data_IF_620352580498
#
_entry.id   IF_620352580498
#
_cell.length_a   1.000
_cell.length_b   1.000
_cell.length_c   1.000
_cell.angle_alpha   90.00
_cell.angle_beta   90.00
_cell.angle_gamma   90.00
#
_symmetry.space_group_name_H-M   'P 1'
#
loop_
_entity.id
_entity.type
_entity.pdbx_description
1 polymer ?
#
# COMPACT_ATOMS: atom_id res chain seq x y z
N UNK A 1 32.90 -15.95 34.09
CA UNK A 1 32.05 -14.86 34.92
C UNK A 1 33.33 -14.23 34.62
N UNK A 2 33.32 -12.71 33.74
CA UNK A 2 34.51 -11.56 33.37
C UNK A 2 33.57 -10.65 33.80
N UNK A 3 33.41 -9.64 34.21
CA UNK A 3 33.30 -8.42 34.51
C UNK A 3 33.60 -7.57 34.05
N UNK A 4 33.64 -6.70 32.50
CA UNK A 4 33.95 -5.41 32.41
C UNK A 4 33.80 -4.24 33.16
N UNK A 5 34.62 -3.76 33.52
CA UNK A 5 34.07 -2.12 34.46
C UNK A 5 34.50 -1.14 33.46
N UNK A 6 33.24 -0.35 33.72
CA UNK A 6 32.96 0.57 32.50
C UNK A 6 33.99 1.98 32.87
N UNK A 7 35.03 2.32 32.37
CA UNK A 7 35.64 3.18 32.70
C UNK A 7 34.70 5.08 32.43
N UNK A 8 34.72 5.47 33.32
CA UNK A 8 33.94 6.99 33.70
C UNK A 8 35.64 7.90 32.89
N UNK A 9 34.70 8.39 31.80
CA UNK A 9 35.64 9.89 30.68
C UNK A 9 35.19 10.61 31.69
N UNK A 10 36.15 11.52 32.32
CA UNK A 10 36.05 13.17 32.80
C UNK A 10 35.75 14.20 31.57
N UNK A 11 35.15 14.63 31.62
CA UNK A 11 34.77 15.66 30.63
C UNK A 11 35.90 16.58 31.26
N UNK A 12 36.33 17.53 29.21
CA UNK A 12 37.54 18.43 29.89
C UNK A 12 36.55 20.02 29.95
N UNK A 13 37.53 20.47 30.97
CA UNK A 13 37.13 21.24 31.98
C UNK A 13 36.65 22.43 31.26
N UNK A 14 37.11 22.70 29.97
CA UNK A 14 36.19 23.93 29.08
C UNK A 14 34.90 24.10 28.75
N UNK A 15 34.08 22.52 28.52
CA UNK A 15 32.77 22.62 28.58
C UNK A 15 32.02 23.19 29.65
N UNK A 16 32.34 23.04 30.94
CA UNK A 16 31.70 23.18 32.32
C UNK A 16 31.56 25.03 32.24
N UNK A 17 32.61 25.57 31.65
CA UNK A 17 32.21 27.30 31.92
C UNK A 17 31.58 27.42 31.05
N UNK A 18 30.98 26.87 29.98
CA UNK A 18 30.35 27.35 28.71
C UNK A 18 28.47 27.32 29.17
N UNK A 19 28.73 26.22 30.29
CA UNK A 19 27.10 26.02 30.36
C UNK A 19 26.29 26.61 32.18
N UNK A 20 27.44 27.29 32.41
CA UNK A 20 27.66 27.68 33.69
C UNK A 20 27.30 29.17 33.59
N UNK A 21 27.10 30.10 32.29
CA UNK A 21 27.40 31.29 31.76
C UNK A 21 25.80 31.99 31.98
N UNK A 22 25.26 32.45 32.47
CA UNK A 22 23.64 32.72 32.70
C UNK A 22 23.02 33.45 31.19
N UNK A 23 24.39 33.91 30.52
CA UNK A 23 23.46 34.76 29.15
C UNK A 23 23.97 34.45 28.34
N UNK A 24 24.71 32.85 28.24
CA UNK A 24 24.79 31.93 26.58
C UNK A 24 23.35 30.73 27.57
N UNK A 25 23.21 30.50 28.60
CA UNK A 25 21.69 29.38 28.53
C UNK A 25 20.67 30.51 28.25
N UNK A 26 19.93 31.27 28.40
CA UNK A 26 18.93 32.13 27.56
C UNK A 26 19.20 32.43 26.51
N UNK A 27 20.19 32.64 26.04
CA UNK A 27 20.22 32.78 24.33
C UNK A 27 20.12 31.43 23.69
N UNK A 28 20.37 30.33 23.90
CA UNK A 28 20.03 29.38 23.34
C UNK A 28 18.71 28.43 24.18
N UNK A 29 18.22 28.97 25.69
CA UNK A 29 17.10 29.16 25.61
C UNK A 29 15.96 29.56 24.42
N UNK A 30 16.03 31.20 23.63
CA UNK A 30 15.42 31.91 23.47
C UNK A 30 15.60 31.07 22.24
N UNK A 31 16.33 30.68 21.16
CA UNK A 31 16.88 29.93 20.10
C UNK A 31 15.98 28.60 20.02
N UNK A 32 15.88 28.09 20.78
CA UNK A 32 15.37 26.91 21.04
C UNK A 32 13.88 26.74 21.30
N UNK A 33 13.34 27.90 22.01
CA UNK A 33 11.94 28.58 21.96
C UNK A 33 11.59 28.60 20.73
N UNK A 34 12.06 29.99 19.46
CA UNK A 34 11.94 30.23 18.50
C UNK A 34 12.00 29.06 17.13
N UNK A 35 13.01 28.18 18.05
CA UNK A 35 12.90 27.05 16.69
C UNK A 35 11.71 25.98 17.09
N UNK A 36 11.32 26.01 18.09
CA UNK A 36 9.69 25.39 18.65
C UNK A 36 8.65 26.00 17.95
N UNK A 37 8.29 27.13 17.97
CA UNK A 37 7.62 27.95 16.92
C UNK A 37 7.72 27.96 16.01
N UNK A 38 9.38 28.03 15.40
CA UNK A 38 8.84 27.32 13.90
C UNK A 38 8.73 25.94 13.16
N UNK A 39 8.95 24.91 14.31
CA UNK A 39 8.60 23.67 14.17
C UNK A 39 6.86 23.69 13.94
N UNK A 40 6.57 24.02 14.71
CA UNK A 40 5.02 24.56 15.27
C UNK A 40 4.08 24.37 14.12
N UNK A 41 4.61 25.96 13.79
CA UNK A 41 3.93 26.35 12.40
C UNK A 41 4.26 25.55 10.76
N UNK A 42 5.25 24.83 10.99
CA UNK A 42 5.67 24.11 9.71
C UNK A 42 4.49 23.10 9.99
N UNK A 43 4.37 21.79 11.22
CA UNK A 43 3.28 21.16 11.70
C UNK A 43 1.99 21.52 11.47
N UNK A 44 1.41 23.07 12.16
CA UNK A 44 0.84 23.33 11.27
C UNK A 44 0.14 24.01 9.99
N UNK A 45 1.37 24.07 9.14
CA UNK A 45 1.28 24.20 8.00
C UNK A 45 1.14 22.52 7.15
N UNK A 46 1.98 21.43 7.82
CA UNK A 46 1.47 20.31 7.11
C UNK A 46 -0.45 19.91 7.86
N UNK A 47 -1.10 20.75 8.48
CA UNK A 47 -2.15 20.32 8.63
C UNK A 47 -3.40 21.34 7.54
N UNK A 48 -1.97 22.30 7.14
CA UNK A 48 -3.50 23.11 5.73
C UNK A 48 -3.72 22.61 5.07
N UNK A 49 -4.76 22.41 3.73
CA UNK A 49 -5.39 21.76 2.72
C UNK A 49 -4.10 21.70 1.89
N UNK A 50 -3.56 19.97 1.64
CA UNK A 50 -2.97 19.82 0.13
C UNK A 50 -3.65 21.05 -0.72
N UNK A 51 -2.77 22.20 -1.29
CA UNK A 51 -3.32 22.77 -2.24
C UNK A 51 -2.24 21.80 -3.15
N UNK A 52 -2.74 20.78 -3.43
CA UNK A 52 -2.92 19.98 -4.70
C UNK A 52 -4.01 19.28 -5.14
N UNK A 53 -5.06 20.75 -5.70
CA UNK A 53 -6.48 20.25 -6.17
C UNK A 53 -6.60 18.69 -5.61
N UNK A 54 -7.08 18.27 -4.34
CA UNK A 54 -7.35 17.04 -5.13
C UNK A 54 -8.37 16.52 -6.76
N UNK A 55 -7.82 15.68 -7.59
CA UNK A 55 -8.26 15.44 -8.70
C UNK A 55 -9.43 15.06 -8.64
N UNK A 56 -10.33 15.72 -9.52
CA UNK A 56 -11.89 15.96 -9.42
C UNK A 56 -12.28 14.79 -9.20
N UNK A 57 -13.63 14.73 -8.03
CA UNK A 57 -14.42 13.99 -8.27
C UNK A 57 -14.61 13.11 -9.50
N UNK A 58 -14.18 11.93 -9.84
CA UNK A 58 -14.53 11.28 -11.08
C UNK A 58 -16.51 11.02 -10.77
N UNK A 59 -17.08 12.04 -11.71
CA UNK A 59 -18.69 12.37 -11.90
C UNK A 59 -19.31 13.30 -11.50
N UNK A 60 -18.90 14.26 -11.31
CA UNK A 60 -19.24 16.06 -11.01
C UNK A 60 -20.15 16.16 -11.96
N UNK A 61 -21.25 17.06 -12.26
CA UNK A 61 -22.20 17.65 -13.37
C UNK A 61 -22.02 19.22 -13.55
N UNK A 62 -20.39 18.98 -14.28
CA UNK A 62 -19.40 19.59 -15.09
C UNK A 62 -18.67 19.36 -15.96
N UNK A 63 -18.95 19.14 -17.29
CA UNK A 63 -17.53 18.56 -18.10
C UNK A 63 -16.99 17.11 -17.61
N UNK A 64 -17.33 16.31 -18.81
CA UNK A 64 -16.55 15.30 -18.77
C UNK A 64 -14.92 15.37 -18.80
N UNK A 65 -14.40 14.48 -17.29
CA UNK A 65 -13.15 14.55 -16.82
C UNK A 65 -12.25 14.04 -17.80
N UNK A 66 -11.74 14.42 -18.84
CA UNK A 66 -10.96 13.79 -20.16
C UNK A 66 -10.24 12.68 -19.99
N UNK A 67 -10.86 11.77 -20.07
CA UNK A 67 -10.08 10.00 -19.35
C UNK A 67 -8.98 9.60 -20.35
N UNK A 68 -7.99 10.42 -19.93
CA UNK A 68 -6.24 10.21 -20.77
C UNK A 68 -5.63 11.71 -20.32
N UNK A 69 -5.92 12.61 -19.49
CA UNK A 69 -5.09 13.86 -19.68
C UNK A 69 -4.08 13.13 -18.24
N UNK A 70 -3.41 12.20 -18.28
CA UNK A 70 -1.89 11.83 -16.86
C UNK A 70 -0.90 12.54 -17.07
N UNK A 71 0.05 13.27 -16.22
CA UNK A 71 0.93 13.81 -16.66
C UNK A 71 2.07 12.37 -17.45
N UNK A 72 2.35 12.43 -18.33
CA UNK A 72 3.79 11.54 -19.30
C UNK A 72 2.97 10.67 -20.26
N UNK A 73 1.55 10.53 -20.09
CA UNK A 73 0.76 9.97 -21.40
C UNK A 73 0.45 11.40 -22.85
N UNK A 74 1.04 10.05 -24.12
CA UNK A 74 1.08 11.08 -24.64
C UNK A 74 -0.32 11.21 -25.33
N UNK A 75 -0.57 12.41 -25.49
CA UNK A 75 -1.53 13.05 -25.97
C UNK A 75 -1.67 12.99 -27.60
N UNK A 76 -2.58 12.17 -28.28
CA UNK A 76 -3.31 12.89 -29.61
C UNK A 76 -3.77 14.00 -29.74
N UNK A 77 -3.72 15.01 -30.47
CA UNK A 77 -5.18 15.76 -31.35
C UNK A 77 -6.30 15.12 -31.53
N UNK A 78 -6.57 13.90 -31.91
CA UNK A 78 -7.71 13.07 -32.04
C UNK A 78 -8.23 13.03 -30.19
N UNK A 79 -7.86 12.76 -29.30
CA UNK A 79 -8.05 11.98 -28.07
C UNK A 79 -8.67 13.03 -27.30
N UNK A 80 -8.71 14.61 -28.13
CA UNK A 80 -10.20 15.89 -27.46
C UNK A 80 -11.07 15.94 -28.58
N UNK A 81 -11.60 14.15 -29.08
CA UNK A 81 -12.30 14.67 -29.83
C UNK A 81 -14.10 14.48 -29.38
N UNK A 82 -14.86 14.80 -29.45
CA UNK A 82 -16.17 14.72 -29.55
C UNK A 82 -16.41 13.30 -29.65
N UNK A 83 -16.14 12.47 -30.44
CA UNK A 83 -16.36 10.99 -30.81
C UNK A 83 -15.71 10.08 -28.93
N UNK A 84 -14.28 10.50 -29.27
CA UNK A 84 -13.45 9.52 -28.22
C UNK A 84 -14.19 10.27 -26.69
N UNK A 85 -14.12 11.40 -26.24
CA UNK A 85 -15.12 11.80 -24.95
C UNK A 85 -16.45 10.71 -24.52
N UNK A 86 -17.10 10.91 -25.61
CA UNK A 86 -18.39 9.90 -25.62
C UNK A 86 -18.52 8.44 -26.32
N UNK A 87 -17.42 8.04 -26.05
CA UNK A 87 -17.06 6.72 -26.68
C UNK A 87 -17.19 5.95 -25.51
N UNK A 88 -18.69 5.30 -25.52
CA UNK A 88 -18.83 3.68 -24.30
C UNK A 88 -17.56 3.05 -24.53
N UNK A 89 -17.50 2.42 -23.10
CA UNK A 89 -16.00 1.10 -23.16
C UNK A 89 -16.90 0.39 -23.48
N UNK A 90 -16.23 -0.72 -24.36
CA UNK A 90 -16.92 -1.90 -25.37
C UNK A 90 -17.07 -2.67 -23.95
N UNK A 91 -18.76 -3.44 -24.42
CA UNK A 91 -18.50 -4.36 -23.06
C UNK A 91 -17.91 -5.45 -23.57
N UNK A 92 -16.82 -5.89 -23.20
CA UNK A 92 -16.24 -6.76 -23.30
C UNK A 92 -16.73 -7.90 -22.42
N UNK A 93 -17.50 -9.20 -22.83
CA UNK A 93 -17.52 -11.13 -22.26
C UNK A 93 -16.19 -10.91 -21.48
N UNK A 94 -16.60 -11.96 -20.64
CA UNK A 94 -15.80 -11.90 -19.43
C UNK A 94 -15.43 -13.65 -19.92
N UNK A 95 -14.44 -13.49 -20.46
CA UNK A 95 -13.47 -14.50 -20.92
C UNK A 95 -14.56 -15.66 -20.22
N UNK A 96 -14.56 -17.04 -21.02
CA UNK A 96 -14.91 -18.42 -20.16
C UNK A 96 -13.47 -18.85 -19.92
N UNK A 97 -12.36 -19.25 -20.43
CA UNK A 97 -11.47 -18.92 -20.03
C UNK A 97 -10.29 -18.45 -19.64
N UNK A 98 -9.18 -18.24 -18.94
CA UNK A 98 -8.31 -17.59 -18.33
C UNK A 98 -7.54 -17.63 -19.12
N UNK A 99 -6.27 -16.37 -19.40
CA UNK A 99 -5.49 -15.54 -20.07
C UNK A 99 -4.83 -16.80 -20.62
N UNK A 100 -4.19 -16.77 -22.37
CA UNK A 100 -3.12 -17.56 -22.96
C UNK A 100 -1.78 -18.06 -21.80
N UNK A 101 -1.02 -18.79 -21.61
CA UNK A 101 0.01 -19.50 -21.03
C UNK A 101 1.11 -18.45 -20.98
N UNK A 102 1.56 -17.34 -22.19
CA UNK A 102 2.54 -17.11 -21.75
C UNK A 102 2.41 -15.69 -21.11
N UNK A 103 0.95 -14.53 -21.63
CA UNK A 103 0.06 -13.76 -20.51
C UNK A 103 0.35 -14.39 -19.32
N UNK A 104 -0.33 -15.62 -18.84
CA UNK A 104 -0.28 -15.51 -17.49
C UNK A 104 0.93 -15.99 -16.83
N UNK A 105 1.90 -16.06 -17.46
CA UNK A 105 3.34 -16.30 -16.62
C UNK A 105 3.93 -14.85 -16.54
N UNK A 106 3.61 -13.96 -17.85
CA UNK A 106 4.20 -12.42 -17.40
C UNK A 106 3.08 -11.99 -15.92
N UNK A 107 1.65 -11.84 -16.17
CA UNK A 107 0.99 -11.33 -15.02
C UNK A 107 0.53 -12.62 -13.84
N UNK A 108 1.02 -13.63 -13.47
CA UNK A 108 1.18 -14.74 -11.99
C UNK A 108 2.26 -14.41 -11.29
N UNK A 109 2.03 -13.85 -10.16
CA UNK A 109 2.70 -12.98 -9.24
C UNK A 109 3.40 -14.40 -8.47
N UNK A 110 2.79 -15.61 -8.55
CA UNK A 110 3.81 -16.64 -7.49
C UNK A 110 5.03 -17.05 -8.67
N UNK A 111 4.84 -16.85 -10.46
CA UNK A 111 5.72 -17.48 -11.62
C UNK A 111 6.67 -15.78 -10.82
N UNK A 112 6.15 -15.04 -10.90
CA UNK A 112 7.41 -13.96 -11.25
C UNK A 112 8.25 -14.08 -9.85
N UNK A 113 7.38 -14.39 -8.53
CA UNK A 113 8.08 -14.24 -7.43
C UNK A 113 8.84 -15.70 -6.94
N UNK A 114 8.66 -16.31 -7.92
CA UNK A 114 9.19 -17.98 -7.59
C UNK A 114 8.70 -18.02 -6.41
N UNK A 115 7.18 -18.22 -5.68
CA UNK A 115 6.84 -18.84 -4.63
C UNK A 115 5.68 -20.07 -4.94
N UNK A 116 5.75 -20.59 -4.01
CA UNK A 116 4.86 -22.24 -4.02
C UNK A 116 3.41 -21.81 -3.44
N UNK A 117 2.61 -21.49 -4.19
CA UNK A 117 1.26 -21.09 -3.31
C UNK A 117 0.85 -22.35 -2.42
N UNK A 118 1.46 -23.26 -2.74
CA UNK A 118 0.94 -24.71 -1.44
C UNK A 118 1.51 -24.81 -0.53
N UNK A 119 2.51 -24.04 -0.31
CA UNK A 119 3.43 -24.01 0.99
C UNK A 119 2.52 -22.64 1.78
N UNK A 120 2.14 -21.60 1.26
CA UNK A 120 1.46 -20.08 2.02
C UNK A 120 0.34 -20.34 2.41
N UNK A 121 -0.19 -21.66 2.85
CA UNK A 121 -1.39 -21.74 3.36
C UNK A 121 -1.91 -21.19 4.59
N UNK A 122 -0.63 -20.52 5.33
CA UNK A 122 -0.82 -20.13 6.82
C UNK A 122 -0.94 -18.49 6.88
N UNK A 123 -0.77 -18.18 5.01
CA UNK A 123 -0.80 -16.71 5.15
C UNK A 123 -2.64 -16.58 4.13
N UNK A 124 -3.35 -16.32 5.54
CA UNK A 124 -4.76 -16.21 5.26
C UNK A 124 -4.80 -14.64 4.51
N UNK A 125 -4.16 -13.70 4.80
CA UNK A 125 -4.68 -12.19 3.86
C UNK A 125 -4.14 -12.53 2.76
N UNK A 126 -2.98 -13.20 1.97
CA UNK A 126 -3.24 -13.65 1.01
C UNK A 126 -3.83 -14.70 0.12
N UNK A 127 -4.56 -15.84 0.66
CA UNK A 127 -5.41 -16.59 0.26
C UNK A 127 -6.67 -15.83 0.16
N UNK A 128 -7.01 -14.48 1.28
CA UNK A 128 -8.18 -14.05 0.73
C UNK A 128 -8.81 -13.67 -0.21
N UNK A 129 -7.26 -13.12 -1.26
CA UNK A 129 -7.37 -12.47 -2.41
C UNK A 129 -8.29 -13.22 -3.78
N UNK A 130 -8.17 -14.59 -3.23
CA UNK A 130 -8.36 -15.71 -4.69
C UNK A 130 -9.73 -16.06 -3.77
N UNK A 131 -10.28 -15.96 -2.79
CA UNK A 131 -11.82 -16.11 -2.72
C UNK A 131 -12.62 -15.26 -2.54
N UNK A 132 -13.97 -15.56 -3.19
CA UNK A 132 -15.35 -14.80 -3.06
C UNK A 132 -15.57 -14.52 -1.48
N UNK A 133 -16.30 -13.37 -1.71
CA UNK A 133 -17.38 -13.37 -0.45
C UNK A 133 -18.24 -14.18 -0.36
N UNK A 134 -18.43 -14.93 -0.64
CA UNK A 134 -19.36 -16.23 -0.62
C UNK A 134 -18.37 -17.24 0.15
N UNK A 135 -16.87 -17.09 -0.07
CA UNK A 135 -15.72 -17.97 0.37
C UNK A 135 -15.56 -19.30 -0.76
N UNK A 136 -16.13 -18.81 -1.80
CA UNK A 136 -16.18 -19.99 -3.10
C UNK A 136 -14.38 -19.18 -3.65
N UNK A 137 -13.80 -20.57 -4.12
CA UNK A 137 -12.85 -20.10 -4.78
C UNK A 137 -12.29 -19.85 -6.31
N UNK A 138 -11.95 -18.48 -6.66
CA UNK A 138 -11.91 -18.09 -7.62
C UNK A 138 -11.52 -18.82 -8.72
N UNK A 139 -12.48 -18.55 -9.99
CA UNK A 139 -11.80 -19.23 -11.07
C UNK A 139 -10.72 -18.71 -11.63
N UNK A 140 -9.77 -19.53 -12.71
CA UNK A 140 -8.52 -18.94 -13.40
C UNK A 140 -9.24 -17.48 -14.36
N UNK A 141 -9.96 -18.02 -14.81
CA UNK A 141 -10.52 -16.57 -15.55
C UNK A 141 -10.56 -15.09 -14.99
N UNK A 142 -10.83 -15.13 -13.22
CA UNK A 142 -10.60 -14.01 -12.52
C UNK A 142 -9.19 -14.21 -12.16
N UNK A 143 -8.05 -15.15 -11.77
CA UNK A 143 -7.68 -14.99 -10.97
C UNK A 143 -6.02 -14.38 -12.14
N UNK A 144 -5.80 -15.10 -13.09
CA UNK A 144 -4.96 -14.89 -14.20
C UNK A 144 -3.38 -15.95 -13.51
N UNK A 145 -4.01 -16.66 -12.81
CA UNK A 145 -2.82 -17.48 -12.60
C UNK A 145 -2.48 -18.54 -13.53
N UNK A 146 -0.94 -18.70 -13.74
CA UNK A 146 -1.13 -20.09 -14.89
C UNK A 146 -1.58 -21.94 -13.65
N UNK A 147 -1.66 -22.42 -15.00
CA UNK A 147 -2.82 -23.48 -14.49
C UNK A 147 -1.77 -24.52 -13.36
N UNK A 148 -0.92 -24.57 -13.14
CA UNK A 148 -0.32 -25.31 -12.16
C UNK A 148 -0.47 -24.34 -10.90
N UNK A 149 -0.05 -23.21 -10.46
CA UNK A 149 -0.28 -22.41 -9.52
C UNK A 149 -1.46 -22.45 -9.48
N UNK A 150 -2.61 -22.29 -9.57
CA UNK A 150 -4.10 -22.37 -9.50
C UNK A 150 -4.54 -23.62 -9.13
N UNK A 151 -3.81 -24.50 -9.52
CA UNK A 151 -4.27 -25.75 -8.68
C UNK A 151 -3.54 -25.94 -7.50
N UNK A 152 -2.25 -25.31 -6.91
CA UNK A 152 -1.68 -25.77 -5.81
C UNK A 152 -2.32 -24.55 -5.03
N UNK A 153 -2.86 -23.41 -5.32
CA UNK A 153 -3.76 -22.43 -4.68
C UNK A 153 -5.11 -22.91 -4.28
N UNK A 154 -5.09 -23.33 -4.80
CA UNK A 154 -6.78 -24.29 -4.54
C UNK A 154 -6.84 -25.40 -3.44
N UNK A 155 -5.79 -26.06 -3.56
CA UNK A 155 -5.32 -26.97 -2.34
C UNK A 155 -4.26 -26.01 -1.26
N UNK A 156 -4.43 -25.53 -0.96
CA UNK A 156 -3.81 -24.50 0.07
C UNK A 156 -4.73 -24.08 0.61
N UNK A 157 -5.53 -23.39 -0.01
CA UNK A 157 -7.10 -22.53 0.00
C UNK A 157 -7.79 -23.68 0.90
N UNK A 158 -7.75 -25.00 0.47
CA UNK A 158 -8.67 -26.17 1.17
C UNK A 158 -7.69 -26.77 2.14
N UNK A 159 -6.60 -26.57 2.43
CA UNK A 159 -5.95 -26.88 3.41
C UNK A 159 -6.40 -25.44 4.37
N UNK A 160 -6.26 -24.83 4.31
CA UNK A 160 -6.60 -23.38 4.82
C UNK A 160 -7.63 -23.89 5.71
N UNK A 161 -8.84 -24.20 4.93
CA UNK A 161 -10.07 -24.19 5.34
C UNK A 161 -9.94 -25.67 6.54
N UNK A 162 -9.68 -26.67 6.26
CA UNK A 162 -9.96 -27.79 6.96
C UNK A 162 -8.93 -27.51 8.66
N UNK A 163 -7.75 -26.86 8.63
CA UNK A 163 -7.26 -25.98 9.30
C UNK A 163 -8.06 -24.84 10.50
N UNK A 164 -9.26 -24.67 9.83
CA UNK A 164 -9.66 -23.33 10.91
C UNK A 164 -9.38 -22.28 10.58
N UNK A 165 -8.41 -22.08 9.71
CA UNK A 165 -7.29 -20.55 9.08
C UNK A 165 -8.37 -19.23 8.36
N UNK A 166 -9.11 -20.36 7.47
CA UNK A 166 -10.28 -19.56 6.49
C UNK A 166 -11.61 -20.52 6.92
N UNK A 167 -12.69 -19.38 6.84
CA UNK A 167 -14.33 -20.31 7.11
C UNK A 167 -14.38 -20.98 5.66
N UNK A 168 -15.35 -21.59 5.81
CA UNK A 168 -15.63 -22.45 4.74
C UNK A 168 -16.92 -21.34 3.59
N UNK A 169 -17.89 -20.58 4.28
CA UNK A 169 -19.07 -20.43 3.19
C UNK A 169 -18.86 -18.84 3.63
N UNK A 170 -18.04 -17.99 3.93
CA UNK A 170 -17.32 -16.75 4.04
C UNK A 170 -16.15 -16.22 4.30
N UNK A 171 -16.01 -14.82 3.44
CA UNK A 171 -14.51 -14.15 3.58
C UNK A 171 -14.34 -13.77 4.81
N UNK A 172 -14.81 -13.80 6.00
CA UNK A 172 -14.56 -12.79 7.43
C UNK A 172 -12.92 -12.91 7.56
N UNK A 173 -12.26 -11.91 7.72
CA UNK A 173 -10.52 -11.68 7.86
C UNK A 173 -11.16 -12.04 9.52
N UNK A 174 -9.47 -13.21 9.84
CA UNK A 174 -9.48 -12.69 11.44
C UNK A 174 -8.71 -11.77 12.13
N UNK A 175 -7.97 -10.24 11.32
CA UNK A 175 -7.28 -9.41 11.29
C UNK A 175 -8.18 -7.84 11.60
N UNK A 176 -9.07 -8.04 11.02
CA UNK A 176 -10.11 -7.13 11.17
C UNK A 176 -10.49 -6.12 12.47
N UNK A 177 -10.13 -7.36 13.80
CA UNK A 177 -10.64 -6.73 14.86
C UNK A 177 -9.96 -5.83 15.66
N UNK A 178 -8.83 -5.25 14.89
CA UNK A 178 -7.38 -4.83 16.07
C UNK A 178 -7.20 -3.85 15.33
N UNK A 179 -8.44 -2.84 14.55
CA UNK A 179 -8.20 -1.51 14.16
C UNK A 179 -8.82 -0.72 14.26
N UNK A 180 -9.73 -0.70 15.31
CA UNK A 180 -10.52 -0.02 16.21
C UNK A 180 -10.45 0.86 17.66
N UNK A 181 -9.22 0.03 17.61
CA UNK A 181 -9.02 1.37 19.26
C UNK A 181 -7.94 2.52 19.14
#
# INVERSE_FOLDING_TARGET
MAATRAASRSAPQHLQDIVDDPQIMNELSVTVDEVAEEQEILRAGAAGDNIMDPAPPAGGRGHPTLKGSQPGHFTRPTDFSRGEYLRDRPWTKRPLLGPDAATSKETDIFYQTNLDPLKEFRNTSLLFRFVTSMGKIRGRNQTNLTWKNQRRMGKAIRRAKMMGLIPVLSKRRLDDKKSTL
#
